data_IF_480007842323
#
_entry.id   IF_480007842323
#
_cell.length_a   1.000
_cell.length_b   1.000
_cell.length_c   1.000
_cell.angle_alpha   90.00
_cell.angle_beta   90.00
_cell.angle_gamma   90.00
#
_symmetry.space_group_name_H-M   'P 1'
#
loop_
_entity.id
_entity.type
_entity.pdbx_description
1 polymer ?
#
# COMPACT_ATOMS: atom_id res chain seq x y z
N UNK A 1 8.91 -5.52 26.09
CA UNK A 1 8.80 -5.10 24.41
C UNK A 1 8.15 -3.79 24.83
N UNK A 2 9.26 -3.10 24.29
CA UNK A 2 9.01 -1.24 24.17
C UNK A 2 8.62 -1.28 23.09
N UNK A 3 7.47 -0.82 22.41
CA UNK A 3 7.04 -0.22 21.06
C UNK A 3 7.48 1.12 21.37
N UNK A 4 8.79 1.03 20.13
CA UNK A 4 9.40 2.46 20.27
C UNK A 4 8.84 3.37 19.39
N UNK A 5 7.95 3.48 19.17
CA UNK A 5 7.11 4.87 18.20
C UNK A 5 5.42 4.22 18.15
N UNK A 6 5.05 5.47 18.64
CA UNK A 6 3.31 5.14 17.97
C UNK A 6 3.00 5.30 17.01
N UNK A 7 1.60 4.08 16.81
CA UNK A 7 1.89 3.69 15.14
C UNK A 7 1.28 4.96 14.30
N UNK A 8 0.41 5.94 14.58
CA UNK A 8 -0.27 7.07 13.95
C UNK A 8 0.80 7.96 13.33
N UNK A 9 2.47 7.42 14.00
CA UNK A 9 3.93 8.64 13.60
C UNK A 9 3.92 7.46 12.11
N UNK A 10 3.89 6.49 12.23
CA UNK A 10 4.54 5.86 10.90
C UNK A 10 3.96 7.14 9.32
N UNK A 11 4.96 6.58 8.45
CA UNK A 11 4.63 8.01 7.08
C UNK A 11 4.07 6.42 6.35
N UNK A 12 4.71 5.15 6.11
CA UNK A 12 4.41 4.52 5.40
C UNK A 12 4.00 2.34 6.14
N UNK A 13 3.23 2.00 6.00
CA UNK A 13 3.04 0.83 6.62
C UNK A 13 3.05 -0.28 5.07
N UNK A 14 3.79 -1.15 5.13
CA UNK A 14 3.80 -2.37 4.72
C UNK A 14 3.09 -3.83 4.65
N UNK A 15 1.84 -3.84 3.97
CA UNK A 15 0.95 -4.95 3.86
C UNK A 15 1.05 -6.27 2.61
N UNK A 16 2.05 -7.65 3.40
CA UNK A 16 1.67 -8.56 2.65
C UNK A 16 0.18 -9.12 2.11
N UNK A 17 -0.18 -8.55 0.37
CA UNK A 17 -1.39 -9.58 0.60
C UNK A 17 -1.35 -10.94 0.03
N UNK A 18 -2.09 -11.62 -0.03
CA UNK A 18 -2.16 -12.91 -0.41
C UNK A 18 -3.37 -13.22 -1.40
N UNK A 19 -3.41 -12.71 -2.45
CA UNK A 19 -4.57 -12.82 -4.27
C UNK A 19 -4.66 -14.58 -3.84
N UNK A 20 -5.73 -14.89 -3.19
CA UNK A 20 -5.68 -16.85 -3.06
C UNK A 20 -6.52 -16.70 -4.19
N UNK A 21 -6.96 -16.13 -5.07
CA UNK A 21 -7.43 -16.70 -6.61
C UNK A 21 -6.45 -17.18 -7.32
N UNK A 22 -5.44 -16.18 -7.60
CA UNK A 22 -3.89 -16.44 -8.02
C UNK A 22 -3.03 -16.96 -7.59
N UNK A 23 -3.20 -17.54 -6.03
CA UNK A 23 -2.00 -18.33 -5.60
C UNK A 23 -1.09 -17.24 -5.48
N UNK A 24 -1.12 -15.74 -5.71
CA UNK A 24 -0.21 -14.73 -5.82
C UNK A 24 0.30 -13.80 -4.34
N UNK A 25 1.47 -13.86 -4.07
CA UNK A 25 1.50 -12.39 -2.93
C UNK A 25 1.92 -10.96 -3.55
N UNK A 26 1.54 -10.07 -3.27
CA UNK A 26 1.44 -8.75 -3.49
C UNK A 26 1.84 -8.27 -2.36
N UNK A 27 2.58 -6.86 -2.32
CA UNK A 27 2.77 -5.94 -1.34
C UNK A 27 2.39 -4.76 -1.42
N UNK A 28 1.61 -4.57 -0.60
CA UNK A 28 0.21 -3.38 -0.71
C UNK A 28 1.61 -2.27 0.58
N UNK A 29 1.74 -0.90 -0.13
CA UNK A 29 2.34 -0.05 0.47
C UNK A 29 1.66 0.92 0.83
N UNK A 30 0.28 1.36 2.32
CA UNK A 30 -0.02 2.20 2.46
C UNK A 30 0.28 3.26 2.90
N UNK A 31 0.30 4.37 2.64
CA UNK A 31 1.35 5.77 2.40
C UNK A 31 0.28 7.08 2.94
N UNK A 32 0.38 7.54 3.96
CA UNK A 32 -0.79 8.23 4.37
C UNK A 32 0.40 9.98 4.23
N UNK A 33 1.19 10.37 3.74
CA UNK A 33 1.66 11.76 3.35
C UNK A 33 0.83 11.33 1.65
N UNK A 34 0.72 10.49 1.13
CA UNK A 34 -0.03 10.10 -0.11
C UNK A 34 -1.03 10.28 -0.14
N UNK A 35 -2.13 9.68 0.98
CA UNK A 35 -3.27 9.06 1.00
C UNK A 35 -3.91 8.12 -0.02
N UNK A 36 -2.86 7.39 0.05
CA UNK A 36 -2.84 5.83 -1.31
C UNK A 36 -1.95 4.52 -1.09
N UNK A 37 -2.19 3.98 -1.30
CA UNK A 37 -2.08 2.07 -1.71
C UNK A 37 -1.23 2.52 -2.86
N UNK A 38 0.10 1.93 -2.45
CA UNK A 38 1.03 1.62 -3.81
C UNK A 38 0.77 0.14 -3.71
N UNK A 39 1.14 -0.80 -4.67
CA UNK A 39 0.75 -1.77 -5.26
C UNK A 39 2.60 -2.53 -5.61
N UNK A 40 3.27 -3.12 -5.58
CA UNK A 40 4.19 -3.93 -6.09
C UNK A 40 3.68 -5.29 -6.26
N UNK A 41 3.49 -5.56 -7.37
CA UNK A 41 3.00 -6.86 -7.87
C UNK A 41 4.35 -7.36 -9.04
N UNK A 42 4.73 -8.32 -8.24
CA UNK A 42 6.41 -9.03 -9.36
C UNK A 42 5.78 -9.68 -10.47
N UNK A 43 4.78 -9.90 -11.02
CA UNK A 43 4.09 -10.62 -12.19
C UNK A 43 3.22 -10.00 -13.26
N UNK A 44 3.16 -9.17 -14.03
CA UNK A 44 2.45 -8.58 -14.68
C UNK A 44 1.32 -9.49 -15.90
N UNK A 45 0.44 -9.38 -15.72
CA UNK A 45 -0.42 -10.18 -17.23
C UNK A 45 -1.76 -10.13 -17.48
N UNK A 46 -2.18 -9.85 -18.41
CA UNK A 46 -3.67 -9.68 -18.60
C UNK A 46 -4.49 -10.25 -17.77
N UNK A 47 -5.35 -10.07 -17.08
CA UNK A 47 -6.60 -10.39 -16.37
C UNK A 47 -5.73 -11.12 -15.26
N UNK A 48 -4.41 -10.48 -14.51
CA UNK A 48 -3.94 -10.74 -13.25
C UNK A 48 -4.22 -9.33 -12.62
N UNK A 49 -4.30 -8.37 -13.29
CA UNK A 49 -4.78 -7.37 -12.20
C UNK A 49 -5.70 -6.78 -12.19
N UNK A 50 -6.99 -7.11 -12.92
CA UNK A 50 -7.95 -6.78 -12.27
C UNK A 50 -8.15 -7.73 -11.17
N UNK A 51 -8.02 -9.22 -10.93
CA UNK A 51 -8.15 -9.81 -9.59
C UNK A 51 -7.17 -9.28 -8.70
N UNK A 52 -5.95 -8.83 -8.70
CA UNK A 52 -5.13 -7.82 -7.36
C UNK A 52 -6.16 -6.51 -7.50
N UNK A 53 -6.45 -5.99 -8.37
CA UNK A 53 -7.33 -4.30 -7.89
C UNK A 53 -8.10 -5.05 -7.36
N UNK A 54 -9.51 -6.09 -7.64
CA UNK A 54 -10.44 -6.19 -6.53
C UNK A 54 -10.02 -6.42 -5.50
N UNK A 55 -8.89 -6.88 -5.45
CA UNK A 55 -8.28 -7.40 -3.45
C UNK A 55 -8.24 -5.96 -2.70
N UNK A 56 -7.35 -5.39 -3.59
CA UNK A 56 -6.68 -4.34 -2.66
C UNK A 56 -7.67 -2.83 -2.75
N UNK A 57 -9.16 -2.91 -3.78
CA UNK A 57 -9.75 -1.74 -3.45
C UNK A 57 -10.58 -1.55 -2.28
N UNK A 58 -10.65 -3.17 -1.98
CA UNK A 58 -11.72 -3.85 -0.06
C UNK A 58 -10.86 -3.07 0.60
N UNK A 59 -9.22 -3.20 0.72
CA UNK A 59 -8.76 -2.92 1.30
C UNK A 59 -8.48 -0.62 1.65
N UNK A 60 -8.88 -0.46 0.41
CA UNK A 60 -8.63 1.10 -0.22
C UNK A 60 -9.76 1.62 0.90
N UNK A 61 -10.86 0.77 0.75
CA UNK A 61 -12.15 0.91 0.68
C UNK A 61 -12.21 1.45 3.10
N UNK A 62 -11.87 0.10 3.23
CA UNK A 62 -11.78 0.05 4.23
C UNK A 62 -11.22 0.79 5.58
N UNK A 63 -9.69 0.82 4.86
CA UNK A 63 -8.33 1.87 5.61
C UNK A 63 -9.47 3.08 5.89
N UNK A 64 -9.99 4.30 5.06
CA UNK A 64 -10.07 5.25 5.68
C UNK A 64 -11.48 5.44 7.03
N UNK A 65 -12.31 4.44 6.29
CA UNK A 65 -13.19 4.29 8.02
C UNK A 65 -12.41 3.52 9.10
N UNK A 66 -11.34 2.80 9.03
CA UNK A 66 -10.72 2.85 10.13
C UNK A 66 -9.94 3.40 10.85
N UNK A 67 -9.21 4.64 10.01
CA UNK A 67 -8.42 5.37 10.32
C UNK A 67 -9.62 6.45 11.06
N UNK A 68 -10.57 7.02 10.47
CA UNK A 68 -11.82 7.61 11.16
C UNK A 68 -12.08 7.36 12.75
N UNK A 69 -12.19 5.69 12.77
CA UNK A 69 -12.91 4.81 13.97
C UNK A 69 -11.30 5.05 15.26
N UNK A 70 -10.20 5.23 14.64
CA UNK A 70 -9.37 5.51 15.27
C UNK A 70 -8.43 7.01 15.77
N UNK A 71 -9.27 7.73 15.26
CA UNK A 71 -9.15 9.72 15.24
C UNK A 71 -7.40 9.65 15.04
N UNK A 72 -7.72 8.82 13.73
CA UNK A 72 -5.91 8.60 13.53
C UNK A 72 -5.76 9.88 12.35
N UNK A 73 -6.42 11.14 12.10
CA UNK A 73 -5.97 12.43 11.02
C UNK A 73 -5.74 13.44 12.24
N UNK A 74 -6.16 13.30 13.32
CA UNK A 74 -6.18 14.31 14.75
C UNK A 74 -4.70 13.56 15.50
N UNK A 75 -4.46 12.43 15.60
CA UNK A 75 -3.58 11.95 16.49
C UNK A 75 -2.16 12.39 15.38
N UNK A 76 -1.99 11.97 14.11
CA UNK A 76 -1.41 12.22 13.08
C UNK A 76 -0.81 13.64 12.69
N UNK A 77 -2.03 14.59 12.97
CA UNK A 77 -1.61 16.04 12.98
C UNK A 77 -1.45 16.47 11.51
N UNK A 78 -2.92 15.32 10.76
CA UNK A 78 -2.93 15.97 9.27
C UNK A 78 -3.81 16.80 9.16
N UNK A 79 -3.60 18.54 8.81
CA UNK A 79 -4.25 19.49 8.30
C UNK A 79 -5.18 18.83 7.04
N UNK A 80 -6.33 18.51 6.92
CA UNK A 80 -7.27 17.82 6.20
C UNK A 80 -7.74 19.04 4.97
N UNK A 81 -7.55 20.15 5.71
CA UNK A 81 -8.29 21.22 4.96
C UNK A 81 -7.39 22.24 4.04
N UNK A 82 -5.97 21.92 4.31
CA UNK A 82 -4.71 22.86 3.35
C UNK A 82 -3.73 21.69 2.80
N UNK A 83 -4.12 20.38 3.13
CA UNK A 83 -3.12 19.27 2.97
C UNK A 83 -3.04 19.23 1.14
N UNK A 84 -2.35 18.81 0.34
CA UNK A 84 -2.55 18.41 -1.43
C UNK A 84 -3.68 17.26 -1.37
N UNK A 85 -3.05 16.31 -0.57
CA UNK A 85 -3.57 15.17 -1.05
C UNK A 85 -4.98 14.85 0.37
N UNK A 86 -5.20 15.84 0.73
CA UNK A 86 -6.07 15.24 1.65
C UNK A 86 -7.38 16.13 1.07
N UNK A 87 -7.31 17.42 1.20
CA UNK A 87 -8.09 18.65 0.76
C UNK A 87 -9.10 18.16 -0.38
N UNK A 88 -10.41 18.79 -0.31
CA UNK A 88 -11.35 18.84 -0.82
C UNK A 88 -11.68 17.19 -0.89
N UNK A 89 -11.63 16.40 -0.28
CA UNK A 89 -11.89 15.09 -0.19
C UNK A 89 -12.13 13.97 1.51
N UNK A 90 -13.28 13.67 1.55
CA UNK A 90 -13.82 13.14 2.70
C UNK A 90 -13.38 12.63 3.40
N UNK A 91 -13.64 12.25 5.13
CA UNK A 91 -12.44 11.71 6.17
C UNK A 91 -12.23 9.92 5.17
N UNK A 92 -13.84 9.80 4.90
CA UNK A 92 -14.40 8.25 4.09
C UNK A 92 -14.41 7.88 2.88
N UNK A 93 -13.23 8.46 2.36
CA UNK A 93 -13.43 8.86 0.78
C UNK A 93 -12.58 7.59 0.41
N UNK A 94 -12.26 6.71 -0.16
CA UNK A 94 -11.31 5.63 -0.94
C UNK A 94 -10.10 6.03 -0.87
N UNK A 95 -8.84 5.45 -0.39
CA UNK A 95 -7.93 5.75 -1.02
C UNK A 95 -7.44 5.42 -2.55
N UNK A 96 -6.28 6.14 -2.80
CA UNK A 96 -5.87 5.68 -4.44
C UNK A 96 -5.14 4.80 -4.58
N UNK A 97 -5.59 4.11 -5.54
CA UNK A 97 -4.60 2.93 -5.32
C UNK A 97 -3.64 3.06 -6.99
N UNK A 98 -2.61 2.79 -6.61
CA UNK A 98 -1.72 2.54 -7.78
C UNK A 98 -0.51 1.52 -7.90
N UNK A 99 -0.43 0.83 -8.93
CA UNK A 99 0.16 0.08 -9.41
C UNK A 99 2.20 0.73 -9.68
N UNK A 100 3.06 -0.26 -9.06
CA UNK A 100 4.28 0.37 -8.89
C UNK A 100 4.83 -0.47 -10.08
N UNK A 101 5.42 0.48 -11.66
CA UNK A 101 5.96 0.15 -12.79
C UNK A 101 7.22 -0.38 -12.76
N UNK A 102 7.74 -0.59 -13.88
CA UNK A 102 9.21 -0.66 -13.90
C UNK A 102 10.40 -1.16 -12.84
N UNK A 103 9.59 -2.36 -11.79
CA UNK A 103 10.09 -2.75 -10.92
C UNK A 103 10.84 -4.28 -11.61
N UNK A 104 11.48 -5.18 -10.57
CA UNK A 104 11.79 -6.33 -11.27
C UNK A 104 10.71 -6.85 -10.99
N UNK A 105 10.22 -8.06 -12.18
CA UNK A 105 9.41 -8.90 -12.66
C UNK A 105 9.76 -10.38 -12.59
N UNK A 106 9.09 -11.29 -11.94
CA UNK A 106 8.89 -12.98 -11.83
C UNK A 106 9.04 -13.50 -13.48
N UNK A 107 9.66 -14.26 -14.11
CA UNK A 107 9.44 -15.14 -14.94
C UNK A 107 7.84 -15.81 -14.96
N UNK A 108 7.01 -15.81 -15.93
CA UNK A 108 6.07 -16.69 -16.15
C UNK A 108 6.40 -18.03 -15.91
N UNK A 109 5.14 -18.66 -14.59
CA UNK A 109 5.45 -19.93 -14.00
C UNK A 109 6.39 -20.34 -12.72
N UNK A 110 7.53 -18.87 -12.57
CA UNK A 110 7.78 -18.76 -11.04
C UNK A 110 6.93 -18.72 -10.25
N UNK A 111 7.31 -19.52 -9.08
CA UNK A 111 6.66 -19.31 -7.98
C UNK A 111 7.43 -18.72 -6.83
N UNK A 112 8.29 -17.36 -7.11
CA UNK A 112 9.23 -16.57 -6.80
C UNK A 112 8.27 -15.55 -5.75
N UNK A 113 6.95 -15.14 -6.12
CA UNK A 113 6.17 -13.95 -5.54
C UNK A 113 6.54 -13.36 -4.64
N UNK A 114 6.80 -14.49 -3.47
CA UNK A 114 7.12 -14.15 -1.94
C UNK A 114 8.18 -13.59 -2.07
N UNK A 115 8.94 -13.79 -2.27
CA UNK A 115 10.73 -13.90 -2.70
C UNK A 115 10.96 -12.27 -3.22
N UNK A 116 10.33 -11.72 -4.21
CA UNK A 116 10.23 -10.30 -4.45
C UNK A 116 10.04 -9.67 -3.88
N UNK A 117 8.66 -10.15 -3.01
CA UNK A 117 7.88 -9.05 -2.10
C UNK A 117 8.57 -8.66 -1.39
N UNK A 118 9.44 -9.85 -0.46
CA UNK A 118 9.87 -9.46 1.17
C UNK A 118 11.25 -8.66 0.06
N UNK A 119 12.10 -9.22 -0.64
CA UNK A 119 13.15 -8.55 -0.78
C UNK A 119 12.36 -6.87 -1.36
N UNK A 120 11.73 -6.84 -2.18
CA UNK A 120 11.23 -5.23 -2.44
C UNK A 120 10.64 -4.45 -1.11
N UNK A 121 10.03 -5.14 -0.09
CA UNK A 121 9.51 -4.42 1.62
C UNK A 121 11.10 -4.05 2.27
N UNK A 122 11.86 -5.13 1.99
CA UNK A 122 13.35 -4.99 2.51
C UNK A 122 13.79 -3.61 2.51
N UNK A 123 13.84 -3.41 0.95
CA UNK A 123 14.46 -2.63 0.14
C UNK A 123 13.84 -1.11 0.86
N UNK A 124 12.69 -1.05 0.63
CA UNK A 124 11.55 0.15 1.12
C UNK A 124 11.98 0.60 3.10
N UNK A 125 12.08 -0.53 3.68
CA UNK A 125 12.70 -0.50 4.88
C UNK A 125 13.88 0.40 4.98
N UNK A 126 15.56 0.23 4.27
CA UNK A 126 16.59 1.27 4.15
C UNK A 126 16.33 2.57 3.92
N UNK A 127 15.07 2.81 3.29
CA UNK A 127 15.05 4.20 2.74
C UNK A 127 15.45 4.50 1.63
N UNK A 128 15.79 3.09 0.50
CA UNK A 128 15.89 3.46 -0.77
C UNK A 128 14.30 3.70 -1.08
N UNK A 129 13.72 4.89 -1.25
CA UNK A 129 12.46 5.46 -2.29
C UNK A 129 12.65 5.00 -3.70
N UNK A 130 12.90 3.62 -4.02
CA UNK A 130 12.39 3.13 -5.34
C UNK A 130 11.11 3.62 -5.90
N UNK A 131 10.57 4.52 -5.85
CA UNK A 131 9.64 5.21 -6.56
C UNK A 131 10.43 5.35 -7.66
N UNK A 132 9.33 4.30 -8.60
CA UNK A 132 9.45 4.86 -10.27
C UNK A 132 8.97 6.03 -10.94
N UNK A 133 9.32 6.86 -11.19
CA UNK A 133 9.07 8.38 -11.90
C UNK A 133 7.86 8.18 -12.94
#
# INVERSE_FOLDING_TARGET
MHVAVSWHTVEDIYIPVNIKEKHHWVLAILSFSERGIFLYDSYESSGHYSTVLDVIEKLAAITPLCLQHCDFYVKKGIDVENHSRYKDKDCSDIFDVLFQESLPQQSSGSLDCGVYMVTYAECLSYGHKVLAK
#
